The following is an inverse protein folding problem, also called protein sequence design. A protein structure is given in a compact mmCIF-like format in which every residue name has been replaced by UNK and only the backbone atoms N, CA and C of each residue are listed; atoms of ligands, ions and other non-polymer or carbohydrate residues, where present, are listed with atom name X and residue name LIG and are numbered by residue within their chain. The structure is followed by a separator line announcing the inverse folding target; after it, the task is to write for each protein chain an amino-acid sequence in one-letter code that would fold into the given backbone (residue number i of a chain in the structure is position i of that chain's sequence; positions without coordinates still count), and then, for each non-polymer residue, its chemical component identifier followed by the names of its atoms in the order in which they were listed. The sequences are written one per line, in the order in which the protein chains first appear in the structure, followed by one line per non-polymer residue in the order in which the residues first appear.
data_IF_674444963907
#
_entry.id   IF_674444963907
#
_cell.length_a   1.000
_cell.length_b   1.000
_cell.length_c   1.000
_cell.angle_alpha   90.00
_cell.angle_beta   90.00
_cell.angle_gamma   90.00
#
_symmetry.space_group_name_H-M   'P 1'
#
loop_
_entity.id
_entity.type
_entity.pdbx_description
1 polymer ?
#
# COMPACT_ATOMS: atom_id res chain seq x y z
N UNK A 1 -19.47 14.00 3.08
CA UNK A 1 -18.85 12.99 2.42
C UNK A 1 -18.41 12.30 3.95
N UNK A 2 -18.26 11.20 4.08
CA UNK A 2 -17.67 10.68 5.50
C UNK A 2 -16.26 10.42 4.98
N UNK A 3 -15.59 10.46 6.11
CA UNK A 3 -14.03 10.78 6.66
C UNK A 3 -13.85 9.30 6.60
N UNK A 4 -12.59 8.55 5.66
CA UNK A 4 -12.29 7.69 6.05
C UNK A 4 -10.74 7.90 6.69
N UNK A 5 -10.80 6.05 7.54
CA UNK A 5 -10.14 6.33 8.98
C UNK A 5 -9.01 5.45 8.52
N UNK A 6 -7.44 5.37 9.68
CA UNK A 6 -6.33 4.80 8.61
C UNK A 6 -6.64 3.59 10.13
N UNK A 7 -5.78 2.52 9.81
CA UNK A 7 -5.59 1.54 10.99
C UNK A 7 -5.17 2.15 12.40
N UNK A 8 -5.02 3.13 12.77
CA UNK A 8 -4.52 3.84 14.00
C UNK A 8 -5.75 4.64 14.74
N UNK A 9 -6.91 4.64 13.74
CA UNK A 9 -8.50 5.14 14.31
C UNK A 9 -8.11 6.66 14.28
N UNK A 10 -6.97 7.03 12.99
CA UNK A 10 -7.14 8.67 13.02
C UNK A 10 -7.76 9.12 11.69
N UNK A 11 -7.33 10.07 11.08
CA UNK A 11 -7.91 10.35 9.46
C UNK A 11 -6.71 9.83 8.74
N UNK A 12 -7.03 9.24 7.00
CA UNK A 12 -6.45 8.65 6.32
C UNK A 12 -5.59 9.79 5.84
N UNK A 13 -4.74 9.57 5.89
CA UNK A 13 -3.12 10.46 5.04
C UNK A 13 -3.05 9.80 3.97
N UNK A 14 -2.88 11.13 2.93
CA UNK A 14 -1.76 10.42 1.94
C UNK A 14 -0.93 9.78 1.56
N UNK A 15 -0.79 8.88 0.91
CA UNK A 15 0.27 7.69 0.85
C UNK A 15 1.42 8.88 -0.41
N UNK A 16 0.61 8.85 -1.24
CA UNK A 16 1.96 9.40 -2.25
C UNK A 16 1.20 10.31 -3.78
N UNK A 17 1.76 11.54 -3.88
CA UNK A 17 1.26 12.04 -5.05
C UNK A 17 2.05 11.43 -6.23
N UNK A 18 3.38 11.32 -5.93
CA UNK A 18 4.91 11.02 -6.94
C UNK A 18 5.76 10.10 -6.49
N UNK A 19 5.13 8.55 -6.72
CA UNK A 19 4.66 8.05 -7.65
C UNK A 19 3.08 8.71 -7.44
N UNK A 20 2.00 9.11 -7.80
CA UNK A 20 0.61 9.24 -8.02
C UNK A 20 -0.21 8.01 -7.80
N UNK A 21 -0.78 7.72 -6.58
CA UNK A 21 -0.95 5.93 -6.09
C UNK A 21 -2.43 6.19 -5.61
N UNK A 22 -3.06 5.03 -5.20
CA UNK A 22 -4.56 5.08 -4.44
C UNK A 22 -4.98 4.36 -6.05
N UNK A 23 -6.17 3.39 -5.74
CA UNK A 23 -7.44 3.03 -6.93
C UNK A 23 -7.88 3.98 -7.68
N UNK A 24 -8.15 5.09 -7.07
CA UNK A 24 -8.81 6.40 -7.87
C UNK A 24 -7.82 7.33 -8.23
N UNK A 25 -6.23 7.08 -8.02
CA UNK A 25 -5.59 7.58 -8.41
C UNK A 25 -5.62 9.46 -8.02
N UNK A 26 -5.95 9.26 -6.43
CA UNK A 26 -6.37 10.55 -5.66
C UNK A 26 -4.72 10.72 -4.72
N UNK A 27 -3.73 9.69 -5.12
CA UNK A 27 -2.89 9.98 -3.80
C UNK A 27 -3.04 9.18 -1.99
N UNK A 28 -4.39 8.39 -2.40
CA UNK A 28 -4.91 8.08 -0.97
C UNK A 28 -5.21 6.84 -1.39
N UNK A 29 -4.68 6.12 0.17
CA UNK A 29 -5.50 4.20 -0.36
C UNK A 29 -6.85 4.44 -0.06
N UNK A 30 -7.88 4.68 -0.19
CA UNK A 30 -8.80 5.28 0.11
C UNK A 30 -10.05 4.19 -0.60
N UNK A 31 -10.94 3.91 -0.13
CA UNK A 31 -12.46 3.24 -1.09
C UNK A 31 -13.33 4.30 -1.50
N UNK A 32 -13.27 5.26 -1.12
CA UNK A 32 -14.58 6.14 -1.17
C UNK A 32 -16.09 5.84 -1.31
N UNK A 33 -16.25 4.41 0.08
CA UNK A 33 -17.41 3.55 0.11
C UNK A 33 -17.63 2.64 -0.71
N UNK A 34 -16.52 2.78 -2.08
CA UNK A 34 -16.63 1.53 -3.00
C UNK A 34 -16.31 0.24 -2.31
N UNK A 35 -17.47 -0.31 -2.56
CA UNK A 35 -17.15 -2.22 -2.02
C UNK A 35 -15.73 -2.61 -2.92
N UNK A 36 -15.14 -3.99 -2.43
CA UNK A 36 -14.16 -4.37 -3.39
C UNK A 36 -13.13 -3.49 -3.37
N UNK A 37 -12.57 -2.22 -3.26
CA UNK A 37 -11.38 -1.56 -3.54
C UNK A 37 -10.30 -2.09 -2.04
N UNK A 38 -9.06 -2.61 -2.96
CA UNK A 38 -8.31 -3.37 -1.38
C UNK A 38 -6.82 -2.84 -1.96
N UNK A 39 -6.70 -1.92 -2.29
CA UNK A 39 -5.36 -1.18 -2.68
C UNK A 39 -5.33 -0.52 -1.21
N UNK A 40 -5.04 -0.38 -0.43
CA UNK A 40 -5.43 -0.11 1.03
C UNK A 40 -4.19 0.01 2.05
N UNK A 41 -3.15 -0.74 1.80
CA UNK A 41 -1.94 -0.73 2.24
C UNK A 41 -1.27 0.14 1.71
N UNK A 42 -0.69 1.08 2.47
CA UNK A 42 0.42 2.39 2.15
C UNK A 42 1.70 1.66 2.23
N UNK A 43 2.53 1.81 1.49
CA UNK A 43 4.41 0.71 1.71
C UNK A 43 5.21 1.87 1.01
N UNK A 44 5.97 1.78 1.32
CA UNK A 44 7.25 2.19 0.82
C UNK A 44 8.36 1.04 0.89
N UNK A 45 8.38 0.76 -0.27
CA UNK A 45 8.96 -0.47 -0.93
C UNK A 45 10.47 -0.16 -1.22
N UNK A 46 11.21 -1.69 -0.91
CA UNK A 46 12.23 -1.85 -1.21
C UNK A 46 12.77 -2.67 -2.40
N UNK A 47 13.85 -2.56 -3.13
CA UNK A 47 14.12 -3.49 -4.04
C UNK A 47 13.79 -5.20 -4.01
N UNK A 48 14.13 -5.01 -2.48
CA UNK A 48 14.16 -7.11 -2.39
C UNK A 48 12.45 -7.11 -2.37
N UNK A 49 11.26 -5.90 -2.00
CA UNK A 49 10.11 -6.38 -2.58
C UNK A 49 9.79 -6.63 -3.98
N UNK A 50 10.06 -5.66 -4.94
CA UNK A 50 9.98 -4.97 -5.92
C UNK A 50 10.30 -6.86 -6.82
N UNK A 51 11.16 -7.00 -6.88
CA UNK A 51 11.88 -8.02 -7.20
C UNK A 51 11.07 -9.13 -6.82
N UNK A 52 10.55 -9.52 -5.42
CA UNK A 52 9.68 -10.62 -5.05
C UNK A 52 8.26 -10.63 -5.96
N UNK A 53 7.48 -8.86 -6.03
CA UNK A 53 6.16 -8.94 -6.70
C UNK A 53 6.72 -9.32 -8.10
N UNK A 54 7.28 -8.94 -9.00
CA UNK A 54 7.73 -9.16 -10.50
C UNK A 54 7.66 -10.92 -10.64
N UNK A 55 7.90 -11.67 -9.28
CA UNK A 55 8.48 -12.82 -9.68
C UNK A 55 6.87 -13.96 -9.19
N UNK A 56 5.99 -12.78 -8.36
CA UNK A 56 4.92 -13.67 -8.26
C UNK A 56 3.70 -13.07 -9.18
N UNK A 57 4.15 -12.36 -10.42
CA UNK A 57 3.57 -12.04 -11.02
C UNK A 57 2.64 -10.67 -11.44
N UNK A 58 2.95 -9.74 -10.24
CA UNK A 58 2.94 -8.55 -10.08
C UNK A 58 3.98 -7.19 -10.19
N UNK A 59 4.14 -6.98 -11.88
CA UNK A 59 5.23 -6.35 -12.08
C UNK A 59 5.10 -4.76 -11.77
N UNK A 60 5.73 -4.00 -10.88
CA UNK A 60 5.55 -2.77 -10.12
C UNK A 60 6.50 -2.10 -10.81
N UNK A 61 7.30 -2.52 -11.80
CA UNK A 61 9.24 -1.88 -12.20
C UNK A 61 8.73 -1.28 -13.65
N UNK A 62 7.99 -2.32 -14.25
CA UNK A 62 7.98 -2.24 -15.47
C UNK A 62 7.16 -0.61 -15.74
N UNK A 63 7.86 0.07 -16.44
CA UNK A 63 6.98 2.02 -17.36
C UNK A 63 6.07 1.16 -17.56
N UNK A 64 4.63 1.87 -17.53
CA UNK A 64 3.55 1.67 -18.44
C UNK A 64 2.93 3.10 -18.86
N UNK A 65 3.41 3.71 -19.80
CA UNK A 65 3.27 5.21 -20.55
C UNK A 65 1.61 5.02 -20.47
N UNK A 66 0.72 4.37 -21.07
CA UNK A 66 -0.64 4.11 -21.35
C UNK A 66 -1.25 4.52 -20.25
N UNK A 67 -0.48 3.72 -19.58
CA UNK A 67 -1.36 4.25 -17.58
C UNK A 67 -0.76 5.31 -16.66
N UNK A 68 0.02 5.86 -16.91
CA UNK A 68 0.80 7.13 -16.99
C UNK A 68 1.54 6.73 -15.42
N UNK A 69 1.93 5.07 -15.60
CA UNK A 69 2.74 5.07 -15.01
C UNK A 69 4.43 4.58 -15.06
N UNK A 70 4.74 5.26 -13.81
CA UNK A 70 6.80 5.31 -14.48
C UNK A 70 7.75 3.92 -14.10
N UNK A 71 7.01 2.85 -13.29
CA UNK A 71 7.05 1.90 -12.35
C UNK A 71 7.93 2.33 -10.84
N UNK A 72 7.90 2.04 -10.08
CA UNK A 72 8.23 2.12 -8.56
C UNK A 72 9.82 1.65 -8.47
N UNK A 73 10.30 2.43 -8.01
CA UNK A 73 11.89 2.36 -7.63
C UNK A 73 11.93 1.95 -5.96
N UNK A 74 13.06 1.55 -5.63
CA UNK A 74 13.20 1.87 -4.31
C UNK A 74 12.76 2.91 -3.21
N UNK A 75 12.06 3.22 -2.32
CA UNK A 75 11.88 4.39 -0.88
C UNK A 75 10.60 5.02 -2.08
N UNK A 76 9.71 4.58 -3.07
CA UNK A 76 8.85 5.00 -3.19
C UNK A 76 7.55 4.61 -2.88
N UNK A 77 6.36 5.48 -2.68
CA UNK A 77 5.17 4.91 -1.29
C UNK A 77 4.32 4.48 -2.81
N UNK A 78 3.42 3.53 -2.24
CA UNK A 78 2.64 3.28 -3.34
C UNK A 78 1.04 1.81 -2.41
N UNK A 79 -0.30 2.82 -2.71
CA UNK A 79 -1.43 1.65 -2.02
C UNK A 79 -1.21 0.34 -2.84
N UNK A 80 -0.74 -0.38 -1.68
CA UNK A 80 -0.87 -1.56 -2.43
C UNK A 80 -1.80 -2.97 -2.28
N UNK A 81 -2.05 -3.77 -3.12
CA UNK A 81 -3.24 -4.39 -2.83
C UNK A 81 -3.14 -5.23 -1.64
N UNK A 82 -4.24 -5.26 -0.58
CA UNK A 82 -4.20 -6.26 0.51
C UNK A 82 -3.22 -7.64 0.73
N UNK A 83 -3.44 -8.34 -0.66
CA UNK A 83 -3.45 -9.58 -0.83
C UNK A 83 -1.98 -9.55 -0.78
N UNK A 84 -1.43 -8.88 -1.51
CA UNK A 84 -0.14 -8.60 -2.23
C UNK A 84 0.76 -8.54 -0.59
N UNK A 85 0.48 -7.92 -0.13
CA UNK A 85 0.89 -7.54 1.30
C UNK A 85 1.18 -8.77 2.12
N UNK A 86 0.01 -9.46 2.06
CA UNK A 86 0.35 -10.39 2.67
C UNK A 86 0.85 -11.84 2.13
N UNK A 87 0.91 -11.75 1.20
CA UNK A 87 2.00 -12.82 0.37
C UNK A 87 3.47 -12.60 0.74
N UNK A 88 3.76 -11.03 0.33
CA UNK A 88 5.50 -11.04 0.79
C UNK A 88 5.38 -10.76 2.56
N UNK A 89 4.38 -10.30 3.16
CA UNK A 89 4.85 -10.93 4.75
C UNK A 89 4.88 -12.39 5.34
N UNK A 90 4.13 -13.07 4.27
CA UNK A 90 4.05 -14.82 4.87
C UNK A 90 5.43 -15.23 4.26
N UNK A 91 6.26 -15.03 3.08
CA UNK A 91 7.12 -15.13 2.37
C UNK A 91 8.62 -13.96 3.44
N UNK A 92 8.61 -13.24 4.04
CA UNK A 92 9.44 -12.63 4.78
C UNK A 92 10.21 -11.41 4.30
N UNK A 93 9.05 -11.13 3.53
CA UNK A 93 9.76 -9.86 2.53
C UNK A 93 8.72 -9.07 2.19
N UNK A 94 8.21 -8.41 3.51
CA UNK A 94 6.73 -7.16 3.71
C UNK A 94 7.80 -6.06 3.16
N UNK A 95 7.02 -5.20 2.00
CA UNK A 95 7.70 -3.40 2.79
C UNK A 95 7.04 -3.01 3.44
N UNK A 96 7.90 -2.03 3.74
CA UNK A 96 7.28 -1.01 5.06
C UNK A 96 5.89 -0.56 4.99
N UNK A 97 5.13 -0.56 5.90
CA UNK A 97 3.96 0.19 5.93
C UNK A 97 4.02 1.48 6.54
N UNK A 98 3.22 2.51 6.09
CA UNK A 98 2.84 3.47 6.37
C UNK A 98 1.65 3.29 7.19
N UNK A 99 1.40 3.36 7.84
CA UNK A 99 0.27 3.13 8.99
C UNK A 99 -1.19 4.34 9.60
N UNK A 100 -0.15 5.90 9.52
CA UNK A 100 -1.64 7.01 9.37
C UNK A 100 -1.90 6.72 7.72
N UNK A 101 -1.41 6.02 6.25
CA UNK A 101 -1.83 6.42 5.43
C UNK A 101 -2.38 5.28 4.63
N UNK A 102 -2.86 4.12 5.74
CA UNK A 102 -3.13 2.82 5.58
C UNK A 102 -4.64 2.56 5.69
N UNK A 103 -5.56 2.28 4.96
CA UNK A 103 -6.97 2.64 5.79
C UNK A 103 -7.16 1.34 6.21
N UNK A 104 -8.25 1.15 7.44
CA UNK A 104 -8.57 0.55 8.40
C UNK A 104 -8.91 -0.98 8.19
N UNK A 105 -9.65 -0.44 6.54
CA UNK A 105 -10.48 -2.09 6.38
C UNK A 105 -9.20 -2.81 5.95
N UNK A 106 -7.62 -2.60 6.11
CA UNK A 106 -6.77 -4.01 5.83
C UNK A 106 -7.11 -4.80 7.00
N UNK A 107 -7.49 -4.28 8.43
CA UNK A 107 -7.54 -4.99 9.35
C UNK A 107 -8.67 -6.45 9.20
N UNK A 108 -9.37 -6.75 8.47
CA UNK A 108 -10.34 -7.86 7.89
C UNK A 108 -9.46 -8.83 7.41
N UNK A 109 -8.01 -8.37 7.11
CA UNK A 109 -7.31 -9.17 6.25
C UNK A 109 -5.94 -9.31 7.26
N UNK A 110 -5.37 -8.41 8.12
CA UNK A 110 -4.48 -8.87 8.68
C UNK A 110 -4.09 -8.10 10.17
N UNK A 111 -3.50 -8.42 10.99
CA UNK A 111 -3.90 -7.66 12.56
C UNK A 111 -2.87 -7.03 12.61
N UNK A 112 -3.33 -6.00 13.39
CA UNK A 112 -2.57 -4.57 13.21
C UNK A 112 -1.24 -4.83 13.87
N UNK A 113 -0.71 -5.55 14.74
CA UNK A 113 0.39 -6.12 15.43
C UNK A 113 1.50 -6.53 14.43
N UNK A 114 0.94 -7.26 13.41
CA UNK A 114 1.75 -7.79 12.15
C UNK A 114 1.91 -6.35 10.89
N UNK A 115 1.00 -5.52 11.15
CA UNK A 115 1.26 -4.38 10.12
C UNK A 115 2.23 -3.20 11.49
N UNK A 116 2.08 -3.44 12.34
CA UNK A 116 3.39 -2.15 13.78
C UNK A 116 4.09 -2.53 13.68
N UNK A 117 4.72 -4.05 13.26
CA UNK A 117 5.95 -4.34 13.42
C UNK A 117 6.92 -4.23 12.15
N UNK A 118 6.13 -4.13 11.14
CA UNK A 118 6.84 -3.39 9.88
C UNK A 118 6.68 -1.95 9.37
N UNK A 119 6.01 -1.24 10.48
CA UNK A 119 5.94 0.02 10.49
C UNK A 119 6.91 0.83 10.08
N UNK A 120 6.89 1.88 8.92
CA UNK A 120 7.68 2.60 9.00
C UNK A 120 7.73 4.12 9.90
N UNK A 121 6.22 4.57 10.21
CA UNK A 121 5.65 5.39 11.24
C UNK A 121 5.40 5.26 12.66
N UNK A 122 6.32 3.98 13.36
CA UNK A 122 5.91 3.85 14.41
C UNK A 122 7.03 4.03 15.59
N UNK A 123 7.23 5.00 16.45
CA UNK A 123 8.23 5.05 17.50
C UNK A 123 7.98 4.38 18.32
#
# INVERSE_FOLDING_TARGET
MKAEKNVLGGELRACSYAPLTGYFRDGCCATHDQDGVAHLVCVQVTDEFLEFSVSRGNDLVTPRPEMRFRGLKQGDRWCLHVLRWIEAWEAGKPPRVVLESTHENVLKYAPLSALKRHALDLN
#
